data_IF_408051047466
#
_entry.id   IF_408051047466
#
_cell.length_a   1.000
_cell.length_b   1.000
_cell.length_c   1.000
_cell.angle_alpha   90.00
_cell.angle_beta   90.00
_cell.angle_gamma   90.00
#
_symmetry.space_group_name_H-M   'P 1'
#
loop_
_entity.id
_entity.type
_entity.pdbx_description
1 polymer ?
2 non-polymer ?
3 non-polymer ?
4 non-polymer ?
5 water ?
#
# COMPACT_ATOMS: atom_id res chain seq x y z
N UNK A 3 3.62 -11.97 22.53
CA UNK A 3 3.27 -10.96 23.57
C UNK A 3 3.20 -9.51 23.04
N UNK A 4 4.15 -9.11 22.20
CA UNK A 4 4.03 -7.82 21.47
C UNK A 4 3.02 -7.96 20.34
N UNK A 5 2.14 -6.98 20.21
CA UNK A 5 1.23 -6.87 19.07
C UNK A 5 2.05 -6.61 17.83
N UNK A 6 1.79 -7.33 16.75
CA UNK A 6 2.53 -7.19 15.53
C UNK A 6 1.62 -6.67 14.46
N UNK A 7 2.00 -5.56 13.84
CA UNK A 7 1.18 -4.91 12.83
C UNK A 7 1.97 -4.82 11.54
N UNK A 8 1.39 -5.33 10.47
CA UNK A 8 1.96 -5.18 9.13
C UNK A 8 1.32 -3.99 8.46
N UNK A 9 2.13 -3.04 8.05
CA UNK A 9 1.62 -1.85 7.36
C UNK A 9 2.08 -1.97 5.92
N UNK A 10 1.12 -1.97 5.01
CA UNK A 10 1.35 -1.98 3.56
C UNK A 10 2.00 -0.69 3.07
N UNK A 11 2.77 -0.74 1.97
CA UNK A 11 3.44 0.44 1.46
C UNK A 11 2.61 1.21 0.44
N UNK A 12 2.46 0.69 -0.79
CA UNK A 12 1.69 1.40 -1.78
C UNK A 12 0.22 1.45 -1.40
N UNK A 13 -0.32 2.67 -1.45
CA UNK A 13 -1.72 2.90 -1.14
C UNK A 13 -1.99 3.11 0.34
N UNK A 14 -0.96 3.07 1.17
CA UNK A 14 -1.11 3.20 2.60
C UNK A 14 -0.05 4.16 3.16
N UNK A 15 1.22 3.91 2.84
CA UNK A 15 2.32 4.81 3.16
C UNK A 15 2.68 5.71 2.02
N UNK A 16 2.70 5.15 0.81
CA UNK A 16 3.19 5.84 -0.39
C UNK A 16 2.05 6.03 -1.35
N UNK A 17 1.94 7.24 -1.90
CA UNK A 17 0.85 7.57 -2.80
C UNK A 17 1.12 7.13 -4.25
N UNK A 18 0.93 5.83 -4.48
CA UNK A 18 1.10 5.21 -5.77
C UNK A 18 0.07 5.79 -6.73
N UNK A 19 -1.20 5.93 -6.28
CA UNK A 19 -2.25 6.34 -7.25
C UNK A 19 -2.02 7.74 -7.76
N UNK A 20 -1.71 8.65 -6.86
CA UNK A 20 -1.38 10.03 -7.23
C UNK A 20 -0.11 10.23 -8.04
N UNK A 21 0.93 9.48 -7.69
CA UNK A 21 2.20 9.54 -8.38
C UNK A 21 2.04 9.01 -9.77
N UNK A 22 1.34 7.88 -9.89
CA UNK A 22 1.08 7.28 -11.19
C UNK A 22 0.32 8.29 -12.09
N UNK A 23 -0.75 8.88 -11.57
CA UNK A 23 -1.56 9.72 -12.45
C UNK A 23 -0.77 10.90 -12.95
N UNK A 24 -0.01 11.51 -12.07
CA UNK A 24 0.79 12.66 -12.44
C UNK A 24 1.78 12.29 -13.52
N UNK A 25 2.50 11.19 -13.30
CA UNK A 25 3.52 10.81 -14.28
C UNK A 25 2.94 10.28 -15.59
N UNK A 26 1.78 9.65 -15.54
CA UNK A 26 1.13 9.18 -16.74
C UNK A 26 0.71 10.39 -17.61
N UNK A 27 0.04 11.34 -16.99
CA UNK A 27 -0.37 12.57 -17.68
C UNK A 27 0.81 13.37 -18.27
N UNK A 28 1.96 13.43 -17.59
CA UNK A 28 3.13 14.13 -18.10
C UNK A 28 3.77 13.39 -19.30
N UNK A 29 3.85 12.06 -19.22
CA UNK A 29 4.47 11.29 -20.28
C UNK A 29 3.54 11.09 -21.50
N UNK A 30 2.24 11.00 -21.24
CA UNK A 30 1.26 10.65 -22.25
C UNK A 30 0.13 11.69 -22.28
N UNK A 31 0.47 12.95 -22.55
CA UNK A 31 -0.50 14.06 -22.48
C UNK A 31 -1.69 13.96 -23.46
N UNK A 32 -1.58 13.15 -24.52
CA UNK A 32 -2.64 13.03 -25.53
C UNK A 32 -3.46 11.78 -25.34
N UNK A 33 -3.24 11.06 -24.23
CA UNK A 33 -4.03 9.89 -23.91
C UNK A 33 -5.11 10.27 -22.89
N UNK A 34 -6.24 9.57 -22.88
CA UNK A 34 -7.24 9.82 -21.83
C UNK A 34 -6.68 9.20 -20.54
N UNK A 35 -7.15 9.68 -19.40
CA UNK A 35 -6.70 9.18 -18.09
C UNK A 35 -7.90 8.96 -17.18
N UNK A 36 -7.67 8.40 -16.00
CA UNK A 36 -8.72 8.16 -15.04
C UNK A 36 -8.46 9.02 -13.83
N UNK A 37 -9.36 9.99 -13.60
CA UNK A 37 -9.24 10.86 -12.43
C UNK A 37 -9.38 9.94 -11.20
N UNK A 38 -8.81 10.34 -10.09
CA UNK A 38 -8.76 9.45 -8.91
C UNK A 38 -10.16 9.14 -8.40
N UNK A 39 -11.07 10.12 -8.48
CA UNK A 39 -12.44 9.89 -8.02
C UNK A 39 -13.16 8.82 -8.83
N UNK A 40 -12.68 8.58 -10.06
CA UNK A 40 -13.26 7.56 -10.96
C UNK A 40 -12.55 6.22 -10.98
N UNK A 41 -11.49 6.10 -10.18
CA UNK A 41 -10.82 4.81 -10.06
C UNK A 41 -11.72 3.80 -9.37
N UNK A 42 -11.77 2.61 -9.94
CA UNK A 42 -12.41 1.43 -9.37
C UNK A 42 -11.58 0.17 -9.66
N UNK A 43 -11.48 -0.69 -8.65
CA UNK A 43 -10.77 -1.95 -8.78
C UNK A 43 -9.30 -1.70 -8.45
N UNK A 44 -8.66 -2.68 -7.81
CA UNK A 44 -7.31 -2.52 -7.31
C UNK A 44 -6.31 -2.17 -8.40
N UNK A 45 -6.35 -2.90 -9.51
CA UNK A 45 -5.31 -2.77 -10.55
C UNK A 45 -5.53 -1.61 -11.48
N UNK A 46 -4.67 -0.60 -11.37
CA UNK A 46 -4.66 0.56 -12.24
C UNK A 46 -4.70 0.11 -13.71
N UNK A 47 -3.83 -0.84 -14.06
CA UNK A 47 -3.63 -1.18 -15.47
C UNK A 47 -4.87 -1.84 -16.08
N UNK A 48 -5.63 -2.54 -15.25
CA UNK A 48 -6.88 -3.16 -15.72
C UNK A 48 -7.90 -2.12 -16.13
N UNK A 49 -8.08 -1.08 -15.31
CA UNK A 49 -9.04 -0.05 -15.65
C UNK A 49 -8.59 0.75 -16.89
N UNK A 50 -7.29 1.05 -16.97
CA UNK A 50 -6.75 1.71 -18.17
C UNK A 50 -6.88 0.83 -19.42
N UNK A 51 -6.75 -0.47 -19.27
CA UNK A 51 -6.92 -1.41 -20.37
C UNK A 51 -8.33 -1.37 -20.96
N UNK A 52 -9.30 -1.17 -20.08
CA UNK A 52 -10.73 -1.08 -20.45
C UNK A 52 -11.01 0.26 -21.14
N UNK A 53 -10.25 1.28 -20.76
CA UNK A 53 -10.42 2.61 -21.34
C UNK A 53 -9.99 2.71 -22.81
N UNK A 54 -8.86 2.07 -23.19
CA UNK A 54 -8.54 1.74 -24.60
C UNK A 54 -7.36 0.76 -24.78
N UNK A 55 -7.35 0.03 -25.91
CA UNK A 55 -6.18 -0.79 -26.29
C UNK A 55 -4.85 -0.04 -26.24
N UNK A 56 -3.88 -0.73 -25.65
CA UNK A 56 -2.54 -0.20 -25.51
C UNK A 56 -2.30 0.57 -24.23
N UNK A 57 -3.37 0.97 -23.55
CA UNK A 57 -3.20 1.82 -22.37
C UNK A 57 -2.76 1.04 -21.12
N UNK A 58 -3.06 -0.26 -21.06
CA UNK A 58 -2.55 -1.09 -19.96
C UNK A 58 -1.01 -1.06 -19.98
N UNK A 59 -0.45 -1.28 -21.17
CA UNK A 59 1.00 -1.40 -21.34
C UNK A 59 1.65 -0.04 -21.05
N UNK A 60 1.01 1.05 -21.48
CA UNK A 60 1.52 2.39 -21.20
C UNK A 60 1.47 2.71 -19.70
N UNK A 61 0.39 2.33 -19.03
CA UNK A 61 0.31 2.51 -17.56
C UNK A 61 1.46 1.75 -16.89
N UNK A 62 1.64 0.49 -17.26
CA UNK A 62 2.69 -0.33 -16.66
C UNK A 62 4.04 0.30 -16.83
N UNK A 63 4.27 0.93 -18.00
CA UNK A 63 5.55 1.58 -18.26
C UNK A 63 5.91 2.73 -17.34
N UNK A 64 4.90 3.32 -16.71
CA UNK A 64 5.13 4.37 -15.71
C UNK A 64 5.78 3.79 -14.48
N UNK A 65 5.20 2.75 -13.91
CA UNK A 65 5.77 2.21 -12.68
C UNK A 65 6.98 1.33 -12.87
N UNK A 66 7.21 0.87 -14.11
CA UNK A 66 8.45 0.21 -14.43
C UNK A 66 9.63 1.19 -14.57
N UNK A 67 9.36 2.48 -14.67
CA UNK A 67 10.40 3.47 -14.92
C UNK A 67 11.21 3.72 -13.66
N UNK A 68 12.50 3.91 -13.85
CA UNK A 68 13.37 4.38 -12.79
C UNK A 68 12.80 5.61 -12.07
N UNK A 69 12.95 5.60 -10.75
CA UNK A 69 12.49 6.65 -9.83
C UNK A 69 11.00 6.75 -9.58
N UNK A 70 10.21 5.90 -10.20
CA UNK A 70 8.80 5.91 -9.91
C UNK A 70 8.52 5.64 -8.44
N UNK A 71 9.02 4.53 -7.92
CA UNK A 71 8.76 4.20 -6.53
C UNK A 71 9.46 5.15 -5.59
N UNK A 72 10.69 5.53 -5.92
CA UNK A 72 11.43 6.37 -4.98
C UNK A 72 10.80 7.77 -4.77
N UNK A 73 10.22 8.29 -5.85
CA UNK A 73 9.68 9.64 -5.86
C UNK A 73 8.22 9.71 -5.37
N UNK A 74 7.62 8.58 -5.01
CA UNK A 74 6.27 8.62 -4.44
C UNK A 74 6.23 9.48 -3.16
N UNK A 75 5.18 10.27 -3.08
CA UNK A 75 4.93 11.09 -1.89
C UNK A 75 4.26 10.28 -0.80
N UNK A 76 4.65 10.47 0.45
CA UNK A 76 3.94 9.81 1.52
C UNK A 76 2.49 10.29 1.57
N UNK A 77 1.58 9.41 1.97
CA UNK A 77 0.19 9.82 2.18
C UNK A 77 0.16 10.68 3.45
N UNK A 78 -0.81 11.60 3.55
CA UNK A 78 -0.90 12.50 4.72
C UNK A 78 -0.91 11.72 6.00
N UNK A 79 -0.07 12.09 6.95
CA UNK A 79 -0.11 11.48 8.25
C UNK A 79 0.57 10.13 8.36
N UNK A 80 0.96 9.55 7.23
CA UNK A 80 1.46 8.15 7.24
C UNK A 80 2.79 7.99 7.97
N UNK A 81 3.74 8.88 7.70
CA UNK A 81 5.08 8.75 8.30
C UNK A 81 4.96 8.99 9.80
N UNK A 82 4.22 10.02 10.16
CA UNK A 82 4.03 10.37 11.55
C UNK A 82 3.33 9.24 12.34
N UNK A 83 2.29 8.67 11.75
CA UNK A 83 1.54 7.59 12.40
C UNK A 83 2.36 6.36 12.60
N UNK A 84 3.07 5.95 11.57
CA UNK A 84 3.92 4.75 11.68
C UNK A 84 5.10 4.93 12.63
N UNK A 85 5.72 6.10 12.63
CA UNK A 85 6.73 6.40 13.63
C UNK A 85 6.18 6.27 15.05
N UNK A 86 4.98 6.80 15.29
CA UNK A 86 4.38 6.73 16.60
C UNK A 86 4.03 5.31 16.94
N UNK A 87 3.48 4.57 15.97
CA UNK A 87 3.04 3.22 16.18
C UNK A 87 4.19 2.32 16.60
N UNK A 88 5.31 2.46 15.90
CA UNK A 88 6.49 1.64 16.16
C UNK A 88 7.10 1.93 17.56
N UNK A 89 6.98 3.18 18.00
CA UNK A 89 7.44 3.64 19.32
C UNK A 89 6.58 3.16 20.50
N UNK A 90 5.40 2.63 20.22
CA UNK A 90 4.50 2.21 21.28
C UNK A 90 5.06 0.98 21.95
N UNK A 91 4.86 0.92 23.26
CA UNK A 91 5.16 -0.28 24.02
C UNK A 91 4.43 -1.49 23.47
N UNK A 92 5.09 -2.65 23.50
CA UNK A 92 4.44 -3.92 23.13
C UNK A 92 3.87 -3.88 21.71
N UNK A 93 4.55 -3.20 20.81
CA UNK A 93 4.05 -3.03 19.43
C UNK A 93 5.23 -3.11 18.47
N UNK A 94 5.18 -4.07 17.55
CA UNK A 94 6.21 -4.24 16.52
C UNK A 94 5.56 -3.97 15.18
N UNK A 95 6.18 -3.10 14.39
CA UNK A 95 5.65 -2.72 13.09
C UNK A 95 6.60 -3.20 12.01
N UNK A 96 6.01 -3.87 11.02
CA UNK A 96 6.73 -4.21 9.80
C UNK A 96 6.05 -3.56 8.59
N UNK A 97 6.84 -3.15 7.61
CA UNK A 97 6.28 -2.61 6.39
C UNK A 97 6.29 -3.78 5.41
N UNK A 98 5.11 -4.13 4.89
CA UNK A 98 4.93 -5.33 4.07
C UNK A 98 4.45 -4.89 2.71
N UNK A 99 5.25 -5.18 1.69
CA UNK A 99 5.01 -4.66 0.38
C UNK A 99 5.40 -5.70 -0.64
N UNK A 100 4.71 -5.69 -1.76
CA UNK A 100 5.01 -6.61 -2.87
C UNK A 100 5.73 -5.88 -3.99
N UNK A 101 6.78 -6.45 -4.56
CA UNK A 101 7.43 -5.77 -5.68
C UNK A 101 6.63 -6.03 -6.98
N UNK A 102 6.73 -5.14 -7.96
CA UNK A 102 6.17 -5.41 -9.29
C UNK A 102 7.01 -6.52 -9.99
N UNK A 103 6.56 -6.98 -11.14
CA UNK A 103 7.21 -8.08 -11.82
C UNK A 103 8.62 -7.69 -12.32
N UNK A 104 8.75 -6.47 -12.81
CA UNK A 104 10.03 -5.97 -13.31
C UNK A 104 10.86 -5.44 -12.12
N UNK A 105 11.97 -6.08 -11.83
CA UNK A 105 12.57 -5.92 -10.50
C UNK A 105 13.83 -5.08 -10.54
N UNK A 106 14.12 -4.43 -11.67
CA UNK A 106 15.37 -3.64 -11.76
C UNK A 106 15.52 -2.52 -10.71
N UNK A 107 14.44 -1.77 -10.50
CA UNK A 107 14.44 -0.59 -9.64
C UNK A 107 13.60 -0.77 -8.38
N UNK A 108 12.50 -1.51 -8.47
CA UNK A 108 11.43 -1.43 -7.49
C UNK A 108 11.92 -1.87 -6.08
N UNK A 109 12.48 -3.07 -5.90
CA UNK A 109 12.98 -3.44 -4.57
C UNK A 109 13.95 -2.42 -4.02
N UNK A 110 14.96 -2.05 -4.81
CA UNK A 110 15.92 -1.05 -4.35
C UNK A 110 15.27 0.25 -3.88
N UNK A 111 14.37 0.77 -4.70
CA UNK A 111 13.78 2.08 -4.41
C UNK A 111 12.88 2.06 -3.17
N UNK A 112 12.27 0.91 -2.90
CA UNK A 112 11.43 0.76 -1.72
C UNK A 112 12.29 0.82 -0.47
N UNK A 113 13.45 0.14 -0.48
CA UNK A 113 14.40 0.28 0.63
C UNK A 113 14.85 1.75 0.77
N UNK A 114 15.18 2.40 -0.33
CA UNK A 114 15.64 3.77 -0.32
C UNK A 114 14.58 4.73 0.25
N UNK A 115 13.31 4.46 -0.10
CA UNK A 115 12.19 5.29 0.36
C UNK A 115 12.00 5.16 1.86
N UNK A 116 12.05 3.92 2.35
CA UNK A 116 11.91 3.68 3.79
C UNK A 116 13.08 4.33 4.53
N UNK A 117 14.30 4.23 4.00
CA UNK A 117 15.43 4.92 4.64
C UNK A 117 15.20 6.45 4.73
N UNK A 118 14.74 7.03 3.64
CA UNK A 118 14.51 8.47 3.48
C UNK A 118 13.50 8.98 4.54
N UNK A 119 12.37 8.26 4.67
CA UNK A 119 11.30 8.69 5.55
C UNK A 119 11.31 8.18 6.99
N UNK A 120 11.96 7.03 7.25
CA UNK A 120 11.95 6.41 8.56
C UNK A 120 13.34 6.20 9.18
N UNK A 121 14.38 6.38 8.35
CA UNK A 121 15.75 6.24 8.80
C UNK A 121 16.33 4.86 8.63
N UNK A 122 17.67 4.77 8.65
CA UNK A 122 18.37 3.48 8.48
C UNK A 122 17.89 2.36 9.38
N UNK A 123 17.52 2.65 10.62
CA UNK A 123 17.19 1.55 11.54
C UNK A 123 15.86 0.87 11.16
N UNK A 124 14.99 1.61 10.47
CA UNK A 124 13.70 1.04 10.07
C UNK A 124 13.80 0.05 8.92
N UNK A 125 14.94 0.01 8.26
CA UNK A 125 15.09 -0.93 7.14
C UNK A 125 14.92 -2.38 7.64
N UNK A 126 15.25 -2.62 8.93
CA UNK A 126 15.10 -3.93 9.56
C UNK A 126 13.62 -4.42 9.58
N UNK A 127 12.69 -3.50 9.36
CA UNK A 127 11.27 -3.78 9.48
C UNK A 127 10.59 -4.08 8.13
N UNK A 128 11.36 -4.15 7.04
CA UNK A 128 10.76 -4.30 5.74
C UNK A 128 10.62 -5.77 5.42
N UNK A 129 9.44 -6.15 4.93
CA UNK A 129 9.16 -7.49 4.42
C UNK A 129 8.67 -7.34 2.98
N UNK A 130 9.49 -7.80 2.04
CA UNK A 130 9.12 -7.81 0.62
C UNK A 130 8.66 -9.19 0.19
N UNK A 131 7.42 -9.29 -0.25
CA UNK A 131 6.82 -10.58 -0.58
C UNK A 131 5.67 -10.37 -1.55
N UNK A 132 5.47 -11.32 -2.46
CA UNK A 132 4.26 -11.33 -3.30
C UNK A 132 3.08 -11.92 -2.57
N UNK A 133 3.32 -12.66 -1.50
CA UNK A 133 2.27 -13.36 -0.79
C UNK A 133 2.29 -12.89 0.67
N UNK A 134 1.29 -12.08 1.02
CA UNK A 134 1.20 -11.53 2.35
C UNK A 134 0.58 -12.49 3.34
N UNK A 135 -0.02 -13.56 2.86
CA UNK A 135 -0.70 -14.48 3.75
C UNK A 135 0.29 -15.35 4.49
N UNK A 136 1.53 -15.43 4.00
CA UNK A 136 2.56 -16.20 4.71
C UNK A 136 3.37 -15.38 5.72
N UNK A 137 3.00 -14.12 5.89
CA UNK A 137 3.54 -13.28 6.94
C UNK A 137 2.54 -13.27 8.10
N UNK A 138 3.01 -13.62 9.29
CA UNK A 138 2.13 -13.75 10.44
C UNK A 138 2.18 -12.46 11.25
N UNK A 139 1.01 -12.05 11.73
CA UNK A 139 0.90 -10.85 12.53
C UNK A 139 -0.51 -10.79 13.05
N UNK A 140 -0.77 -9.81 13.91
CA UNK A 140 -2.14 -9.61 14.41
C UNK A 140 -3.01 -8.77 13.46
N UNK A 141 -2.38 -7.83 12.80
CA UNK A 141 -3.07 -6.93 11.90
C UNK A 141 -2.32 -6.74 10.61
N UNK A 142 -3.05 -6.61 9.52
CA UNK A 142 -2.50 -6.15 8.24
C UNK A 142 -3.33 -4.98 7.74
N UNK A 143 -2.72 -3.80 7.64
CA UNK A 143 -3.40 -2.60 7.16
C UNK A 143 -2.97 -2.42 5.71
N UNK A 144 -3.93 -2.59 4.78
CA UNK A 144 -3.62 -2.76 3.38
C UNK A 144 -4.79 -2.31 2.57
N UNK A 145 -4.53 -1.57 1.51
CA UNK A 145 -5.60 -1.01 0.66
C UNK A 145 -6.20 -1.98 -0.34
N UNK A 146 -5.58 -3.14 -0.55
CA UNK A 146 -6.16 -4.15 -1.45
C UNK A 146 -7.31 -4.92 -0.81
N UNK A 147 -8.51 -4.92 -1.41
CA UNK A 147 -9.64 -5.61 -0.78
C UNK A 147 -9.46 -7.12 -0.61
N UNK A 148 -8.99 -7.79 -1.64
CA UNK A 148 -8.93 -9.25 -1.58
C UNK A 148 -7.46 -9.67 -1.54
N UNK A 149 -7.05 -10.20 -0.38
CA UNK A 149 -5.65 -10.58 -0.17
C UNK A 149 -5.62 -12.07 0.10
N UNK A 150 -5.18 -12.82 -0.89
CA UNK A 150 -5.11 -14.27 -0.76
C UNK A 150 -3.74 -14.75 -1.19
N UNK A 151 -3.51 -16.05 -0.96
CA UNK A 151 -2.22 -16.63 -1.23
C UNK A 151 -2.17 -18.06 -0.73
N UNK A 152 -0.96 -18.53 -0.47
CA UNK A 152 -0.71 -19.91 -0.10
C UNK A 152 -1.31 -20.32 1.25
N UNK A 153 -1.49 -19.38 2.17
CA UNK A 153 -2.05 -19.65 3.48
C UNK A 153 -3.54 -19.37 3.46
N UNK A 154 -4.39 -20.42 3.54
CA UNK A 154 -5.85 -20.18 3.46
C UNK A 154 -6.43 -19.44 4.68
N UNK A 155 -5.77 -19.54 5.82
CA UNK A 155 -6.19 -18.87 7.05
C UNK A 155 -5.06 -18.04 7.66
N UNK A 156 -4.86 -16.84 7.12
CA UNK A 156 -3.87 -15.92 7.66
C UNK A 156 -4.10 -15.59 9.14
N UNK A 157 -3.00 -15.34 9.84
CA UNK A 157 -3.07 -15.07 11.26
C UNK A 157 -3.56 -13.64 11.52
N UNK A 158 -3.35 -12.76 10.55
CA UNK A 158 -3.74 -11.36 10.73
C UNK A 158 -5.23 -11.12 10.45
N UNK A 159 -5.78 -10.10 11.09
CA UNK A 159 -7.03 -9.46 10.64
C UNK A 159 -6.61 -8.43 9.59
N UNK A 160 -7.15 -8.50 8.40
CA UNK A 160 -6.95 -7.45 7.38
C UNK A 160 -7.87 -6.29 7.62
N UNK A 161 -7.28 -5.13 7.89
CA UNK A 161 -8.02 -3.88 7.98
C UNK A 161 -7.80 -3.11 6.65
N UNK A 162 -8.90 -2.81 5.99
CA UNK A 162 -8.84 -2.18 4.69
C UNK A 162 -8.54 -0.71 4.85
N UNK A 163 -7.43 -0.28 4.28
CA UNK A 163 -7.07 1.12 4.25
C UNK A 163 -7.76 1.79 3.04
N UNK A 164 -8.51 2.86 3.30
CA UNK A 164 -9.22 3.53 2.22
C UNK A 164 -8.28 4.11 1.18
N UNK A 165 -8.66 3.89 -0.07
CA UNK A 165 -7.98 4.44 -1.23
C UNK A 165 -9.03 4.78 -2.25
N UNK A 166 -8.68 5.67 -3.21
CA UNK A 166 -9.64 6.01 -4.26
C UNK A 166 -10.29 4.81 -4.92
N UNK A 167 -9.52 3.73 -5.15
CA UNK A 167 -10.04 2.57 -5.84
C UNK A 167 -10.99 1.67 -5.05
N UNK A 168 -11.05 1.82 -3.72
CA UNK A 168 -11.85 0.96 -2.86
C UNK A 168 -12.89 1.72 -2.01
N UNK A 169 -12.95 3.04 -2.16
CA UNK A 169 -13.68 3.86 -1.20
C UNK A 169 -15.18 3.59 -1.25
N UNK A 170 -15.68 3.06 -2.38
CA UNK A 170 -17.11 2.77 -2.53
C UNK A 170 -17.50 1.37 -2.19
N UNK A 171 -16.52 0.49 -1.89
CA UNK A 171 -16.80 -0.91 -1.68
C UNK A 171 -17.46 -1.21 -0.38
N UNK A 172 -18.56 -1.93 -0.47
CA UNK A 172 -19.17 -2.51 0.69
C UNK A 172 -18.44 -3.80 1.07
N UNK A 173 -17.93 -3.87 2.29
CA UNK A 173 -17.23 -5.06 2.79
C UNK A 173 -18.19 -6.01 3.49
N UNK A 174 -17.83 -7.28 3.53
CA UNK A 174 -18.55 -8.30 4.31
C UNK A 174 -18.42 -7.98 5.79
N UNK A 175 -19.56 -7.74 6.47
CA UNK A 175 -19.64 -7.03 7.76
C UNK A 175 -18.54 -7.21 8.79
N UNK A 176 -18.01 -8.41 9.05
CA UNK A 176 -16.90 -8.53 10.01
C UNK A 176 -15.73 -7.56 9.66
N UNK A 177 -15.50 -7.40 8.36
CA UNK A 177 -14.38 -6.60 7.87
C UNK A 177 -14.50 -5.10 8.21
N UNK A 178 -13.36 -4.50 8.48
CA UNK A 178 -13.18 -3.18 9.08
C UNK A 178 -12.28 -2.32 8.16
N UNK A 179 -12.45 -1.00 8.21
CA UNK A 179 -11.58 -0.04 7.52
C UNK A 179 -10.79 0.83 8.45
N UNK A 180 -9.63 1.25 8.00
CA UNK A 180 -8.93 2.42 8.50
C UNK A 180 -9.07 3.47 7.41
N UNK A 181 -9.72 4.59 7.71
CA UNK A 181 -10.19 5.44 6.64
C UNK A 181 -9.12 6.37 6.07
N UNK A 182 -8.13 6.63 6.88
CA UNK A 182 -6.95 7.47 6.64
C UNK A 182 -6.11 7.40 7.89
N UNK A 183 -4.91 7.97 7.82
CA UNK A 183 -4.05 8.02 8.99
C UNK A 183 -4.57 9.00 10.05
N UNK A 184 -5.48 9.92 9.67
CA UNK A 184 -6.13 10.80 10.67
C UNK A 184 -7.18 10.07 11.51
N UNK A 185 -7.70 8.96 10.99
CA UNK A 185 -8.62 8.06 11.66
C UNK A 185 -7.90 7.43 12.84
N UNK A 186 -8.69 6.81 13.72
CA UNK A 186 -8.23 6.34 15.02
C UNK A 186 -7.63 4.94 14.89
N UNK A 187 -6.38 4.91 14.41
CA UNK A 187 -5.63 3.67 14.28
C UNK A 187 -5.26 3.06 15.63
N UNK A 188 -5.02 3.88 16.62
CA UNK A 188 -4.75 3.33 17.94
C UNK A 188 -5.89 2.49 18.51
N UNK A 189 -7.14 2.91 18.28
CA UNK A 189 -8.28 2.11 18.71
C UNK A 189 -8.32 0.76 18.01
N UNK A 190 -7.97 0.76 16.72
CA UNK A 190 -7.89 -0.52 16.00
C UNK A 190 -6.85 -1.46 16.63
N UNK A 191 -5.65 -0.96 16.85
CA UNK A 191 -4.60 -1.76 17.49
C UNK A 191 -5.03 -2.27 18.87
N UNK A 192 -5.55 -1.36 19.68
CA UNK A 192 -5.95 -1.70 21.05
C UNK A 192 -7.02 -2.77 21.11
N UNK A 193 -7.91 -2.82 20.12
CA UNK A 193 -8.94 -3.85 20.06
C UNK A 193 -8.38 -5.29 19.91
N UNK A 194 -7.11 -5.38 19.50
CA UNK A 194 -6.43 -6.65 19.27
C UNK A 194 -5.49 -7.03 20.40
N UNK A 195 -5.29 -6.17 21.39
CA UNK A 195 -4.35 -6.42 22.47
C UNK A 195 -5.03 -7.27 23.53
N UNK A 196 -4.26 -7.94 24.40
CA UNK A 196 -4.86 -8.66 25.54
C UNK A 196 -5.32 -7.70 26.66
X LIG B 1 -1.13 -1.31 -1.36
X LIG C 1 7.39 -0.72 19.76
X LIG D 1 1.92 -5.21 -8.36
X LIG D 1 2.90 -5.28 -7.33
X LIG D 1 2.66 -4.31 -6.19
X LIG D 1 2.80 -2.95 -6.68
X LIG D 1 1.76 -2.09 -6.12
X LIG D 1 0.76 -1.80 -7.14
X LIG D 1 0.87 -2.26 -8.48
X LIG D 1 -0.13 -1.96 -9.42
X LIG D 1 -1.22 -1.20 -9.04
X LIG D 1 -2.15 -0.89 -9.80
X LIG D 1 -1.29 -0.71 -7.73
X LIG D 1 -0.32 -0.97 -6.76
X LIG D 1 -0.41 -0.51 -5.63
X LIG D 1 1.18 -2.95 -4.97
X LIG D 1 2.18 -2.76 -3.96
X LIG D 1 1.90 -2.74 -2.34
X LIG D 1 3.15 -1.92 -1.75
X LIG D 1 0.48 -2.14 -2.04
X LIG D 1 2.09 -4.13 -1.81
X LIG D 1 1.23 -4.33 -5.60
X LIG D 1 1.13 -5.42 -4.65
X LIG E 1 6.46 -6.51 -18.27
X LIG E 1 5.39 -5.89 -17.56
X LIG E 1 7.64 -6.70 -17.31
X LIG E 1 8.77 -6.02 -17.78
X LIG E 1 7.93 -8.17 -16.97
X LIG E 1 9.23 -8.24 -16.39
#
# INVERSE_FOLDING_TARGET
>A
GGRALRVLVNMDGVLADFEGGFLRKFRARFPDQPFIALEDRRGFWVSEQYGRLRPGLSEKAISIWESKNFFFELEPLPGAVEAVKEMASLQNTDVFICTSPIKMFKYCPYEKYAWVEKYFGPDFLEQIVLTRDKTVVSADLLIDDRPDITGAEPTPSWEHVLFTACHNQHLQLQPPRRRLHSWADDWKAILDSKRPC
>B hetero
1 MG MG
>C hetero
1 MG MG
>D hetero
1 U2P O5' C5' C4' O4' C1' N1 C6 C5 C4 O4 N3 C2 O2 C2' O2' P O1P O2P O3P C3' O3'
>E hetero
1 GOL C1 O1 C2 O2 C3 O3
#
